data_IF_810535565193
#
_entry.id   IF_810535565193
#
_cell.length_a   1.000
_cell.length_b   1.000
_cell.length_c   1.000
_cell.angle_alpha   90.00
_cell.angle_beta   90.00
_cell.angle_gamma   90.00
#
_symmetry.space_group_name_H-M   'P 1'
#
loop_
_entity.id
_entity.type
_entity.pdbx_description
1 polymer ?
#
# COMPACT_ATOMS: atom_id res chain seq x y z
N UNK A 1 6.62 -18.66 12.08
CA UNK A 1 6.70 -17.36 11.26
C UNK A 1 5.73 -17.58 9.93
N UNK A 2 4.23 -17.14 10.05
CA UNK A 2 3.83 -17.24 8.60
C UNK A 2 4.27 -16.34 7.70
N UNK A 3 4.47 -17.36 6.53
CA UNK A 3 5.26 -17.17 4.94
C UNK A 3 4.61 -16.00 4.55
N UNK A 4 4.75 -14.59 5.05
CA UNK A 4 3.84 -13.61 3.94
C UNK A 4 4.26 -13.57 2.53
N UNK A 5 2.88 -13.50 1.60
CA UNK A 5 3.17 -13.39 -0.01
C UNK A 5 3.55 -11.98 0.16
N UNK A 6 4.41 -11.76 -0.95
CA UNK A 6 4.96 -10.32 -1.41
C UNK A 6 3.30 -9.21 -1.13
N UNK A 7 2.48 -9.59 -1.57
CA UNK A 7 1.10 -9.15 -2.14
C UNK A 7 0.33 -10.30 -0.91
N UNK A 8 0.10 -9.81 0.29
CA UNK A 8 -0.64 -9.58 1.03
C UNK A 8 -1.94 -10.08 1.09
N UNK A 9 -2.46 -8.70 0.81
CA UNK A 9 -3.85 -7.88 0.17
C UNK A 9 -4.12 -7.43 -0.90
N UNK A 10 -5.27 -7.76 -2.18
CA UNK A 10 -6.24 -6.93 -3.01
C UNK A 10 -7.06 -5.93 -2.18
N UNK A 11 -7.17 -4.72 -2.59
CA UNK A 11 -8.42 -4.19 -1.78
C UNK A 11 -8.89 -3.38 -3.06
N UNK A 12 -10.01 -3.94 -3.94
CA UNK A 12 -10.63 -3.19 -4.89
C UNK A 12 -11.88 -2.06 -4.39
N UNK A 13 -11.64 -0.80 -4.68
CA UNK A 13 -11.93 0.22 -4.11
C UNK A 13 -11.71 1.39 -5.10
N UNK A 14 -12.60 2.44 -4.94
CA UNK A 14 -12.73 4.03 -5.20
C UNK A 14 -11.57 4.76 -4.75
N UNK A 15 -11.54 4.09 -3.59
CA UNK A 15 -10.45 5.61 -2.63
C UNK A 15 -9.22 4.56 -2.05
N UNK A 16 -8.24 5.46 -1.11
CA UNK A 16 -6.95 4.91 -0.73
C UNK A 16 -7.13 5.62 0.61
N UNK A 17 -6.13 4.65 1.66
CA UNK A 17 -5.36 6.02 2.46
C UNK A 17 -4.81 6.78 2.13
N UNK A 18 -4.73 8.40 2.56
CA UNK A 18 -3.91 9.45 1.94
C UNK A 18 -2.65 8.44 2.07
N UNK A 19 -1.55 8.89 1.02
CA UNK A 19 -0.60 8.49 0.54
C UNK A 19 0.76 9.24 0.34
N UNK A 20 1.67 9.18 0.41
CA UNK A 20 2.75 10.18 0.26
C UNK A 20 4.08 9.11 -0.37
N UNK A 21 4.98 9.94 -1.32
CA UNK A 21 6.38 9.10 -1.71
C UNK A 21 7.22 9.64 -0.62
N UNK A 22 8.33 8.70 0.03
CA UNK A 22 8.90 8.65 1.31
C UNK A 22 10.11 8.15 0.39
N UNK A 23 10.98 7.92 1.57
CA UNK A 23 12.79 7.10 0.82
C UNK A 23 12.49 6.12 0.12
N UNK A 24 13.89 6.48 -0.91
CA UNK A 24 13.71 5.49 -2.08
C UNK A 24 12.03 5.21 -2.83
N UNK A 25 11.65 6.48 -2.82
CA UNK A 25 10.22 6.36 -3.98
C UNK A 25 9.61 5.09 -3.77
N UNK A 26 9.63 5.19 -2.39
CA UNK A 26 8.43 3.81 -1.81
C UNK A 26 7.03 4.39 -1.43
N UNK A 27 5.93 4.55 -1.07
CA UNK A 27 4.67 4.76 -1.12
C UNK A 27 4.25 4.37 0.12
N UNK A 28 3.36 5.84 1.50
CA UNK A 28 3.53 5.16 2.25
C UNK A 28 2.27 5.78 2.86
N UNK A 29 1.69 5.32 3.60
CA UNK A 29 0.13 5.67 4.51
C UNK A 29 0.77 7.03 5.12
N UNK A 30 0.37 7.83 4.35
CA UNK A 30 0.42 9.67 5.18
C UNK A 30 -0.27 9.45 7.29
N UNK A 31 0.77 9.47 7.89
CA UNK A 31 0.95 9.70 9.33
C UNK A 31 -0.56 10.12 10.00
N UNK A 32 -0.93 11.41 9.19
CA UNK A 32 -1.91 11.98 9.86
C UNK A 32 -3.50 10.96 9.19
N UNK A 33 -3.71 10.57 8.16
CA UNK A 33 -4.28 9.27 7.82
C UNK A 33 -5.11 10.34 6.52
N UNK A 34 -6.53 9.71 6.67
CA UNK A 34 -7.28 10.60 5.67
C UNK A 34 -7.29 9.38 4.24
N UNK A 35 -8.04 9.45 3.81
CA UNK A 35 -8.18 9.14 2.29
C UNK A 35 -7.89 10.21 0.92
N UNK A 36 -8.22 9.49 -0.22
CA UNK A 36 -7.77 10.07 -1.44
C UNK A 36 -8.60 9.12 -2.46
N UNK A 37 -8.79 9.93 -3.38
CA UNK A 37 -9.71 9.04 -4.63
C UNK A 37 -8.62 8.25 -5.07
N UNK A 38 -9.07 7.03 -5.85
CA UNK A 38 -7.93 5.94 -6.52
C UNK A 38 -7.68 6.60 -7.55
N UNK A 39 -8.67 7.28 -8.53
CA UNK A 39 -8.68 7.83 -9.93
C UNK A 39 -7.89 7.19 -10.93
N UNK A 40 -8.04 5.70 -10.87
CA UNK A 40 -8.17 4.73 -11.57
C UNK A 40 -6.40 4.06 -12.18
N UNK A 41 -5.70 4.71 -10.45
CA UNK A 41 -4.59 3.87 -10.42
C UNK A 41 -4.64 2.51 -9.58
N UNK A 42 -3.41 2.00 -9.54
CA UNK A 42 -3.20 1.11 -8.68
C UNK A 42 -2.00 1.28 -7.99
N UNK A 43 -2.60 1.53 -6.39
CA UNK A 43 -1.53 1.98 -5.15
C UNK A 43 -1.12 0.56 -4.67
N UNK A 44 -0.09 0.78 -4.50
CA UNK A 44 1.01 -0.78 -3.69
C UNK A 44 1.47 1.03 -2.26
N UNK A 45 1.27 0.01 -1.01
CA UNK A 45 1.95 0.27 0.06
C UNK A 45 2.25 -0.84 1.06
N UNK A 46 3.16 -0.55 2.15
CA UNK A 46 3.15 -1.54 3.03
C UNK A 46 2.87 -1.47 4.42
N UNK A 47 2.26 -2.71 4.57
CA UNK A 47 1.89 -3.15 5.77
C UNK A 47 2.51 -2.52 7.26
N UNK A 48 3.95 -2.87 7.08
CA UNK A 48 4.57 -2.45 7.87
C UNK A 48 5.61 -1.48 7.22
N UNK A 49 5.83 -0.29 7.78
CA UNK A 49 6.92 0.74 7.40
C UNK A 49 8.20 0.22 7.36
N UNK A 50 8.48 0.33 8.85
CA UNK A 50 10.14 -0.54 8.97
C UNK A 50 10.61 -1.41 8.34
N UNK A 51 9.36 -2.51 8.49
CA UNK A 51 10.09 -3.77 8.11
C UNK A 51 10.16 -3.41 5.96
N UNK A 52 9.51 -2.96 5.77
CA UNK A 52 9.34 -2.50 3.74
C UNK A 52 10.69 -1.67 4.22
N UNK A 53 11.21 -0.67 4.68
CA UNK A 53 12.83 0.11 4.84
C UNK A 53 13.76 -0.71 4.97
N UNK A 54 13.59 -1.82 5.73
CA UNK A 54 14.67 -2.40 6.16
C UNK A 54 14.63 -3.64 4.84
N UNK A 55 13.90 -3.81 3.73
CA UNK A 55 13.70 -5.01 3.23
C UNK A 55 13.84 -6.39 3.67
N UNK A 56 12.76 -6.25 5.06
CA UNK A 56 12.78 -7.48 5.28
C UNK A 56 11.83 -8.86 4.73
N UNK A 57 12.48 -9.80 4.58
CA UNK A 57 11.62 -10.83 3.61
C UNK A 57 10.62 -11.07 4.12
N UNK A 58 9.65 -10.58 4.83
CA UNK A 58 8.38 -10.74 5.72
C UNK A 58 8.01 -9.34 5.49
N UNK A 59 8.48 -8.36 4.69
CA UNK A 59 7.65 -7.48 4.37
C UNK A 59 6.39 -7.52 3.78
N UNK A 60 5.24 -7.45 3.92
CA UNK A 60 3.63 -7.33 3.35
C UNK A 60 3.31 -6.03 2.36
N UNK A 61 3.06 -6.24 1.56
CA UNK A 61 2.22 -5.23 0.46
C UNK A 61 0.34 -5.17 0.56
N UNK A 62 0.07 -4.45 1.04
CA UNK A 62 -1.58 -3.65 0.33
C UNK A 62 -1.22 -3.53 -1.16
N UNK A 63 -2.22 -4.05 -1.71
CA UNK A 63 -2.10 -3.10 -3.30
C UNK A 63 -3.67 -2.69 -3.40
N UNK A 64 -3.93 -1.54 -3.05
CA UNK A 64 -5.68 -0.80 -3.65
C UNK A 64 -5.25 -1.15 -5.20
N UNK A 65 -6.64 -1.13 -5.52
CA UNK A 65 -6.76 -1.43 -7.40
C UNK A 65 -8.18 -0.94 -7.66
N UNK A 66 -8.44 0.07 -8.59
CA UNK A 66 -9.89 0.45 -8.96
C UNK A 66 -10.55 -0.52 -9.23
N UNK A 67 -11.90 -0.58 -8.94
CA UNK A 67 -13.02 -1.27 -8.53
C UNK A 67 -13.64 -1.39 -10.00
N UNK A 68 -14.65 -2.36 -10.10
CA UNK A 68 -14.65 -3.13 -11.61
C UNK A 68 -15.93 -2.16 -11.92
N UNK A 69 -15.50 -1.39 -13.37
CA UNK A 69 -16.49 -0.44 -13.43
C UNK A 69 -15.60 1.36 -13.02
N UNK A 70 -14.66 1.14 -12.30
CA UNK A 70 -14.12 3.01 -11.92
C UNK A 70 -13.14 3.40 -13.52
#
# INVERSE_FOLDING_TARGET
MEVIDWIDEVIETDTVPRTYIGDGRMRHIHPDGGTEPINGRIIEGPQDRELATARHPNSGFTVYAPGPGA
#
